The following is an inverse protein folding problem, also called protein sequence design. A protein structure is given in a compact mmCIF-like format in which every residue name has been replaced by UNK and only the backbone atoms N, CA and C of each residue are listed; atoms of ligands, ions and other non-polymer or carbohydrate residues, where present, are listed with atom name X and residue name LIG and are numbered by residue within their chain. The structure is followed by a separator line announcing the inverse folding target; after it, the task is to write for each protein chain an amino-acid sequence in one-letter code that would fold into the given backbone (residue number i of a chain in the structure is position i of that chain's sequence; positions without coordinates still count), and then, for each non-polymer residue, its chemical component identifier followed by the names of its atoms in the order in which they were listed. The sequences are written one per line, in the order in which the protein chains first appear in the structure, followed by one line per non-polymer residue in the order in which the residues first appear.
data_IF_597299366642
#
_entry.id   IF_597299366642
#
_cell.length_a   1.000
_cell.length_b   1.000
_cell.length_c   1.000
_cell.angle_alpha   90.00
_cell.angle_beta   90.00
_cell.angle_gamma   90.00
#
_symmetry.space_group_name_H-M   'P 1'
#
loop_
_entity.id
_entity.type
_entity.pdbx_description
1 polymer ?
#
# COMPACT_ATOMS: atom_id res chain seq x y z
N UNK A 1 14.22 2.34 -23.18
CA UNK A 1 12.81 3.34 -23.03
C UNK A 1 12.36 4.18 -22.08
N UNK A 2 12.96 5.36 -21.64
CA UNK A 2 12.52 6.13 -20.75
C UNK A 2 11.04 5.82 -20.13
N UNK A 3 10.64 5.54 -18.90
CA UNK A 3 9.58 5.92 -18.16
C UNK A 3 9.36 6.91 -18.61
N UNK A 4 7.82 7.33 -18.99
CA UNK A 4 7.32 8.87 -19.21
C UNK A 4 6.56 8.85 -18.05
N UNK A 5 7.61 9.00 -16.26
CA UNK A 5 6.50 9.80 -15.43
C UNK A 5 5.87 10.62 -15.31
N UNK A 6 5.73 11.79 -16.47
CA UNK A 6 4.98 12.82 -16.40
C UNK A 6 3.73 12.06 -16.70
N UNK A 7 3.86 11.51 -17.46
CA UNK A 7 2.58 10.69 -18.34
C UNK A 7 2.05 9.89 -17.03
N UNK A 8 2.57 8.86 -16.57
CA UNK A 8 2.30 8.12 -15.66
C UNK A 8 1.44 8.96 -14.17
N UNK A 9 1.99 9.95 -13.82
CA UNK A 9 1.70 10.51 -12.94
C UNK A 9 0.36 11.52 -12.99
N UNK A 10 0.13 12.52 -14.73
CA UNK A 10 -1.17 12.00 -14.92
C UNK A 10 -2.21 11.34 -15.05
N UNK A 11 -1.60 10.23 -15.49
CA UNK A 11 -2.88 9.11 -15.47
C UNK A 11 -3.68 8.44 -13.60
N UNK A 12 -2.08 8.65 -12.91
CA UNK A 12 -2.41 8.13 -11.24
C UNK A 12 -3.53 9.45 -11.21
N UNK A 13 -3.64 10.81 -11.13
CA UNK A 13 -3.99 12.18 -10.62
C UNK A 13 -5.39 11.99 -11.38
N UNK A 14 -5.43 11.73 -12.50
CA UNK A 14 -7.37 11.47 -13.36
C UNK A 14 -7.89 10.29 -13.22
N UNK A 15 -7.08 9.26 -12.47
CA UNK A 15 -7.81 8.17 -11.72
C UNK A 15 -8.60 8.55 -10.34
N UNK A 16 -7.27 9.32 -9.68
CA UNK A 16 -7.39 9.84 -7.97
C UNK A 16 -8.77 11.07 -8.27
N UNK A 17 -8.96 11.67 -9.36
CA UNK A 17 -10.32 12.59 -9.60
C UNK A 17 -11.78 12.45 -10.14
N UNK A 18 -11.92 10.68 -10.45
CA UNK A 18 -12.95 10.11 -10.40
C UNK A 18 -13.30 8.86 -9.39
N UNK A 19 -12.34 9.47 -8.37
CA UNK A 19 -12.68 8.74 -7.21
C UNK A 19 -13.50 9.63 -6.10
N UNK A 20 -14.55 9.20 -5.43
CA UNK A 20 -16.00 10.53 -4.83
C UNK A 20 -14.71 10.39 -3.41
N UNK A 21 -14.27 9.50 -3.04
CA UNK A 21 -13.65 9.60 -1.77
C UNK A 21 -12.34 10.61 -1.39
N UNK A 22 -11.83 11.26 -2.33
CA UNK A 22 -11.28 12.50 -2.57
C UNK A 22 -11.13 13.45 -2.44
N UNK A 23 -11.49 14.35 -1.88
CA UNK A 23 -11.70 15.82 -1.47
C UNK A 23 -10.99 16.97 -1.40
N UNK A 24 -9.50 16.26 -2.48
CA UNK A 24 -8.85 17.96 -2.73
C UNK A 24 -7.35 17.26 -2.39
N UNK A 25 -6.56 17.81 -2.84
CA UNK A 25 -4.85 17.30 -2.99
C UNK A 25 -4.36 17.01 -1.84
N UNK A 26 -4.04 17.24 -0.80
CA UNK A 26 -4.08 16.81 0.71
C UNK A 26 -4.29 15.53 0.23
N UNK A 27 -5.67 14.78 0.48
CA UNK A 27 -6.63 13.19 0.32
C UNK A 27 -5.70 12.77 -0.74
N UNK A 28 -5.47 13.25 -1.64
CA UNK A 28 -4.41 12.45 -2.89
C UNK A 28 -3.43 12.00 -2.59
N UNK A 29 -1.99 13.21 -1.81
CA UNK A 29 -1.23 12.85 -1.29
C UNK A 29 -1.69 11.65 -0.54
N UNK A 30 -1.83 12.05 0.71
CA UNK A 30 -2.39 10.85 1.67
C UNK A 30 -2.37 9.51 1.10
N UNK A 31 -3.31 9.34 0.19
CA UNK A 31 -3.36 8.21 -0.47
C UNK A 31 -2.24 7.52 -1.25
N UNK A 32 -1.62 8.36 -1.94
CA UNK A 32 -0.48 8.07 -2.57
C UNK A 32 0.72 7.59 -1.53
N UNK A 33 0.84 7.95 -0.25
CA UNK A 33 1.76 8.02 0.42
C UNK A 33 1.55 6.68 1.08
N UNK A 34 0.45 6.11 1.45
CA UNK A 34 0.42 4.83 2.43
C UNK A 34 1.21 3.93 1.20
N UNK A 35 0.89 3.86 0.02
CA UNK A 35 0.51 3.01 -1.05
C UNK A 35 2.39 2.84 -1.64
N UNK A 36 2.62 4.33 -1.87
CA UNK A 36 4.13 4.75 -2.50
C UNK A 36 5.01 3.54 -1.33
N UNK A 37 4.47 4.20 0.02
CA UNK A 37 5.43 2.81 1.46
C UNK A 37 5.32 1.58 1.22
N UNK A 38 4.08 1.18 1.04
CA UNK A 38 3.99 -0.13 1.36
C UNK A 38 4.96 -1.07 -0.26
N UNK A 39 5.08 -0.36 -1.58
CA UNK A 39 5.71 -0.94 -2.62
C UNK A 39 7.25 -0.69 -1.96
N UNK A 40 7.84 0.32 -1.67
CA UNK A 40 9.00 0.76 -0.72
C UNK A 40 9.11 -0.10 0.03
N UNK A 41 8.49 -0.46 1.06
CA UNK A 41 8.73 -1.55 2.23
C UNK A 41 8.67 -3.09 1.20
N UNK A 42 8.05 -3.33 0.62
CA UNK A 42 7.66 -4.57 -0.14
C UNK A 42 9.29 -4.69 -1.16
N UNK A 43 9.84 -4.09 -1.63
CA UNK A 43 11.42 -3.98 -2.11
C UNK A 43 12.56 -4.02 -1.43
N UNK A 44 12.27 -3.22 -0.50
CA UNK A 44 12.98 -3.32 0.79
C UNK A 44 13.24 -5.17 1.46
N UNK A 45 11.72 -5.80 1.49
CA UNK A 45 12.20 -6.69 1.95
C UNK A 45 12.67 -7.77 1.27
N UNK A 46 11.94 -7.87 0.00
CA UNK A 46 12.74 -8.64 -1.23
C UNK A 46 14.73 -8.49 -1.18
N UNK A 47 14.99 -7.10 -0.86
CA UNK A 47 16.47 -7.34 -0.91
C UNK A 47 16.87 -7.76 0.24
N UNK A 48 16.60 -7.44 1.57
CA UNK A 48 16.65 -7.72 2.75
C UNK A 48 16.28 -9.48 3.26
N UNK A 49 15.83 -10.28 2.53
CA UNK A 49 15.79 -11.78 2.19
C UNK A 49 16.27 -12.04 1.17
N UNK A 50 17.41 -11.55 0.24
CA UNK A 50 18.57 -11.91 -0.15
C UNK A 50 19.60 -11.49 0.57
N UNK A 51 19.84 -10.80 1.31
CA UNK A 51 21.09 -10.63 1.47
C UNK A 51 21.18 -10.89 3.31
N UNK A 52 20.01 -11.33 4.11
CA UNK A 52 20.22 -11.86 5.59
C UNK A 52 19.53 -12.57 5.37
N UNK A 53 20.20 -14.22 5.71
CA UNK A 53 19.41 -15.34 5.47
C UNK A 53 18.39 -15.70 6.66
N UNK A 54 18.54 -14.97 7.93
CA UNK A 54 17.20 -14.71 8.78
C UNK A 54 16.63 -13.72 9.25
N UNK A 55 16.44 -12.92 8.13
CA UNK A 55 15.34 -12.14 7.72
C UNK A 55 13.87 -12.61 7.90
N UNK A 56 13.29 -11.94 9.09
CA UNK A 56 11.77 -12.13 9.34
C UNK A 56 11.08 -11.36 9.56
N UNK A 57 10.06 -10.89 8.11
CA UNK A 57 9.62 -9.99 7.70
C UNK A 57 8.02 -10.07 8.93
N UNK A 58 8.37 -8.42 9.71
CA UNK A 58 7.14 -8.42 10.47
C UNK A 58 5.47 -8.26 9.87
N UNK A 59 5.42 -8.45 8.32
CA UNK A 59 4.29 -8.64 7.88
C UNK A 59 3.73 -9.60 7.84
N UNK A 60 2.05 -9.16 8.46
CA UNK A 60 1.13 -11.17 8.23
C UNK A 60 1.15 -11.39 6.20
N UNK A 61 1.61 -12.50 6.00
CA UNK A 61 1.24 -12.96 4.86
C UNK A 61 0.25 -12.12 3.61
N UNK A 62 -0.39 -12.22 4.66
CA UNK A 62 -1.47 -11.82 3.37
C UNK A 62 -1.35 -10.31 2.85
N UNK A 63 -0.83 -9.37 3.82
CA UNK A 63 -0.58 -7.79 3.79
C UNK A 63 0.75 -7.42 2.57
N UNK A 64 1.44 -8.67 2.36
CA UNK A 64 2.50 -8.67 1.74
C UNK A 64 2.26 -8.35 0.75
N UNK A 65 2.76 -7.23 -0.53
CA UNK A 65 2.29 -6.42 -2.04
C UNK A 65 2.02 -7.43 -2.49
N UNK A 66 3.36 -8.44 -3.10
CA UNK A 66 2.37 -9.40 -4.19
C UNK A 66 1.77 -10.14 -4.03
N UNK A 67 1.10 -10.93 -2.55
CA UNK A 67 -0.19 -11.18 -2.68
C UNK A 67 -1.73 -10.67 -2.86
N UNK A 68 -1.48 -9.08 -2.61
CA UNK A 68 -2.95 -8.75 -3.23
C UNK A 68 -2.73 -7.24 -4.30
N UNK A 69 -1.52 -6.74 -4.62
CA UNK A 69 -0.96 -6.07 -5.39
C UNK A 69 0.12 -6.30 -6.50
N UNK A 70 0.83 -7.10 -6.05
CA UNK A 70 1.70 -7.28 -7.48
C UNK A 70 1.14 -8.00 -8.71
N UNK A 71 0.15 -9.02 -8.67
CA UNK A 71 -0.46 -9.08 -10.00
C UNK A 71 -1.55 -7.57 -10.35
N UNK A 72 -0.97 -7.33 -12.06
CA UNK A 72 -2.06 -6.62 -12.45
C UNK A 72 -3.72 -6.87 -12.99
N UNK A 73 -3.74 -8.74 -12.61
CA UNK A 73 -5.15 -9.04 -12.86
C UNK A 73 -6.02 -9.52 -11.66
N UNK A 74 -5.06 -8.79 -10.37
CA UNK A 74 -5.21 -9.75 -9.23
C UNK A 74 -6.77 -8.72 -8.44
N UNK A 75 -7.00 -9.28 -7.46
CA UNK A 75 -8.14 -8.76 -6.73
C UNK A 75 -8.22 -7.32 -7.11
N UNK A 76 -9.50 -6.60 -7.64
CA UNK A 76 -10.29 -5.39 -7.58
C UNK A 76 -11.87 -5.40 -6.93
N UNK A 77 -12.36 -4.47 -7.63
CA UNK A 77 -13.04 -3.96 -6.78
C UNK A 77 -13.74 -3.93 -5.80
N UNK A 78 -14.92 -4.46 -5.24
CA UNK A 78 -15.46 -4.08 -4.02
C UNK A 78 -14.23 -5.16 -3.12
N UNK A 79 -14.41 -6.24 -3.62
CA UNK A 79 -12.96 -6.85 -2.91
C UNK A 79 -11.99 -6.72 -2.64
N UNK A 80 -11.20 -5.91 -3.27
CA UNK A 80 -9.88 -5.21 -3.38
C UNK A 80 -10.25 -4.30 -2.05
N UNK A 81 -11.80 -3.32 -1.97
CA UNK A 81 -11.87 -2.14 -0.94
C UNK A 81 -11.59 -2.71 -0.08
N UNK A 82 -12.52 -3.71 0.36
CA UNK A 82 -12.58 -4.42 1.50
C UNK A 82 -11.63 -5.01 2.36
N UNK A 83 -10.78 -5.31 1.71
CA UNK A 83 -9.37 -5.93 1.62
C UNK A 83 -8.73 -5.06 2.62
N UNK A 84 -8.53 -3.64 1.51
CA UNK A 84 -7.54 -2.70 2.15
C UNK A 84 -8.75 -2.05 3.42
N UNK A 85 -9.67 -1.82 3.37
CA UNK A 85 -10.52 -1.61 4.67
C UNK A 85 -10.67 -1.97 5.85
N UNK A 86 -10.52 -3.50 5.95
CA UNK A 86 -10.87 -4.51 6.69
C UNK A 86 -9.78 -5.60 7.01
N UNK A 87 -8.93 -5.24 6.11
CA UNK A 87 -7.98 -6.68 6.62
C UNK A 87 -6.48 -5.83 6.74
N UNK A 88 -6.08 -5.14 5.56
CA UNK A 88 -4.97 -4.43 5.25
C UNK A 88 -4.77 -3.35 6.49
N UNK A 89 -5.34 -2.68 6.41
CA UNK A 89 -5.35 -1.06 7.31
C UNK A 89 -5.69 -2.19 8.79
N UNK A 90 -6.58 -2.36 9.05
CA UNK A 90 -6.37 -3.18 10.63
C UNK A 90 -5.29 -4.15 11.19
N UNK A 91 -4.63 -5.02 10.22
CA UNK A 91 -3.66 -5.74 10.33
C UNK A 91 -2.31 -5.20 10.57
N UNK A 92 -2.11 -4.21 10.03
CA UNK A 92 -0.85 -3.09 9.76
C UNK A 92 -0.80 -2.11 10.90
N UNK A 93 -2.10 -1.81 11.67
CA UNK A 93 -2.48 -0.93 12.40
C UNK A 93 -2.14 -1.54 14.46
N UNK A 94 -2.41 -3.12 14.16
CA UNK A 94 -2.09 -4.01 15.21
C UNK A 94 -1.06 -4.76 15.10
N UNK A 95 -0.05 -4.63 14.33
CA UNK A 95 1.20 -5.33 14.53
C UNK A 95 1.97 -5.44 15.42
N UNK A 96 2.50 -6.44 15.91
CA UNK A 96 3.20 -7.11 17.18
C UNK A 96 4.56 -5.91 17.35
N UNK A 97 4.90 -5.39 18.20
CA UNK A 97 6.11 -4.79 18.23
C UNK A 97 6.56 -4.97 19.21
N UNK A 98 6.44 -5.63 20.49
CA UNK A 98 7.14 -6.50 21.57
C UNK A 98 8.45 -7.04 21.24
N UNK A 99 8.67 -7.55 20.41
CA UNK A 99 9.81 -8.10 19.88
C UNK A 99 10.96 -6.97 20.19
N UNK A 100 10.41 -5.71 19.78
CA UNK A 100 11.85 -4.44 19.62
C UNK A 100 11.63 -4.53 17.60
N UNK A 101 11.16 -5.07 17.27
CA UNK A 101 11.01 -4.68 15.51
C UNK A 101 11.21 -3.30 15.08
N UNK A 102 12.26 -2.60 15.32
CA UNK A 102 11.84 -0.89 14.28
C UNK A 102 10.91 -0.70 13.51
N UNK A 103 11.11 -2.28 12.19
CA UNK A 103 10.69 -2.02 11.08
C UNK A 103 9.24 -1.78 11.81
N UNK A 104 8.27 -3.43 12.53
CA UNK A 104 7.37 -3.33 12.73
C UNK A 104 6.90 -2.10 13.74
N UNK A 105 7.12 -1.22 14.27
CA UNK A 105 7.08 0.14 14.94
C UNK A 105 6.88 1.22 13.70
N UNK A 106 7.86 1.33 12.93
CA UNK A 106 7.61 2.14 11.90
C UNK A 106 5.93 2.22 10.94
N UNK A 107 5.91 1.26 10.23
CA UNK A 107 4.65 0.40 9.54
C UNK A 107 3.50 0.59 10.81
N UNK A 108 3.38 -0.07 11.49
CA UNK A 108 2.41 0.84 12.50
C UNK A 108 2.41 2.37 12.47
N UNK A 109 3.26 2.76 13.15
CA UNK A 109 2.91 4.44 13.46
C UNK A 109 2.22 4.69 11.90
N UNK A 110 2.80 4.17 10.62
CA UNK A 110 2.89 5.21 9.24
C UNK A 110 1.35 4.61 9.16
N UNK A 111 0.52 3.44 9.56
CA UNK A 111 -0.85 2.69 9.30
C UNK A 111 -1.67 3.51 10.13
N UNK A 112 -1.44 3.96 11.34
CA UNK A 112 -1.91 4.34 12.67
C UNK A 112 -2.37 5.94 11.99
N UNK A 113 -1.52 6.51 11.33
CA UNK A 113 -1.38 8.07 11.13
C UNK A 113 -2.28 8.09 9.64
N UNK A 114 -2.60 7.10 8.53
CA UNK A 114 -3.00 7.08 7.40
C UNK A 114 -4.65 6.28 7.74
N UNK A 115 -4.99 6.32 6.20
CA UNK A 115 -6.44 5.74 6.31
C UNK A 115 -6.70 5.73 4.57
N UNK A 116 -7.18 4.96 4.16
CA UNK A 116 -7.77 4.61 2.59
C UNK A 116 -8.81 5.56 2.43
N UNK A 117 -8.75 6.26 1.55
CA UNK A 117 -9.85 7.44 1.57
C UNK A 117 -10.45 6.97 -0.06
N UNK A 118 -10.12 6.56 -1.12
CA UNK A 118 -10.46 5.70 -1.97
C UNK A 118 -12.25 5.00 -1.93
N UNK A 119 -13.08 5.03 -2.70
CA UNK A 119 -14.21 4.25 -2.53
C UNK A 119 -14.13 3.40 -3.34
N UNK A 120 -13.51 3.60 -4.39
CA UNK A 120 -13.55 2.84 -5.94
C UNK A 120 -12.52 1.91 -5.75
N UNK A 121 -12.75 0.24 -5.48
CA UNK A 121 -11.59 -0.52 -5.32
C UNK A 121 -11.34 -1.16 -6.84
N UNK A 122 -11.93 -0.77 -7.95
CA UNK A 122 -11.19 -0.55 -9.51
C UNK A 122 -10.48 0.81 -9.68
N UNK A 123 -11.04 2.02 -8.75
CA UNK A 123 -9.86 3.26 -9.14
C UNK A 123 -8.66 2.62 -8.23
N UNK A 124 -9.04 1.59 -7.21
CA UNK A 124 -7.15 1.67 -6.37
C UNK A 124 -6.77 0.38 -7.20
N UNK A 125 -7.02 -0.41 -8.01
CA UNK A 125 -6.06 -1.45 -8.82
C UNK A 125 -5.92 -0.48 -9.59
N UNK A 126 -6.20 0.55 -10.44
CA UNK A 126 -5.40 1.43 -11.47
C UNK A 126 -4.74 2.25 -11.13
N UNK A 127 -4.72 2.50 -9.81
CA UNK A 127 -3.64 3.41 -9.13
C UNK A 127 -2.43 2.36 -9.23
N UNK A 128 -2.59 1.07 -8.69
CA UNK A 128 -1.51 0.60 -8.33
C UNK A 128 -0.36 0.20 -9.41
#
# INVERSE_FOLDING_TARGET
MGINLSGMMKTIRNIMWEDTGLNGDAQRIEQLGWMIFLKVLSDKEKELKLLEDNYISPLPAACHWDNWAGDDEGMTGDELLKFVDRKLFPDLKNLDVSSGNKRALIIRDVFEGNHNYMKSGTNLRRVL
#
